data_IF_605975906204
#
_entry.id   IF_605975906204
#
_cell.length_a   1.000
_cell.length_b   1.000
_cell.length_c   1.000
_cell.angle_alpha   90.00
_cell.angle_beta   90.00
_cell.angle_gamma   90.00
#
_symmetry.space_group_name_H-M   'P 1'
#
loop_
_entity.id
_entity.type
_entity.pdbx_description
1 polymer ?
#
# COMPACT_ATOMS: atom_id res chain seq x y z
N UNK A 1 11.18 2.72 -2.51
CA UNK A 1 11.24 4.16 -2.40
C UNK A 1 11.80 5.46 -3.47
N UNK A 2 13.25 5.58 -3.21
CA UNK A 2 14.13 6.97 -4.14
C UNK A 2 13.32 6.43 -5.72
N UNK A 3 13.28 5.60 -6.16
CA UNK A 3 13.00 5.44 -7.51
C UNK A 3 11.48 6.23 -7.94
N UNK A 4 10.34 5.78 -6.27
CA UNK A 4 9.22 6.68 -6.71
C UNK A 4 9.48 8.55 -6.95
N UNK A 5 10.48 8.88 -5.99
CA UNK A 5 10.69 10.40 -6.25
C UNK A 5 11.26 10.66 -7.44
N UNK A 6 11.74 9.83 -8.33
CA UNK A 6 12.22 10.48 -9.41
C UNK A 6 11.08 10.28 -10.44
N UNK A 7 9.82 9.79 -10.61
CA UNK A 7 8.97 10.02 -11.60
C UNK A 7 7.58 10.21 -10.70
N UNK A 8 7.18 10.39 -9.67
CA UNK A 8 6.24 11.60 -8.95
C UNK A 8 6.54 12.44 -8.47
N UNK A 9 5.59 13.59 -9.08
CA UNK A 9 5.68 14.96 -8.46
C UNK A 9 5.62 15.12 -6.83
N UNK A 10 4.93 14.29 -5.69
CA UNK A 10 4.90 14.21 -4.92
C UNK A 10 4.70 13.00 -4.14
N UNK A 11 5.53 12.78 -3.03
CA UNK A 11 5.24 11.56 -2.58
C UNK A 11 5.25 11.61 -1.11
N UNK A 12 3.91 11.03 -0.60
CA UNK A 12 4.32 11.26 0.71
C UNK A 12 4.59 9.32 1.55
N UNK A 13 4.98 9.89 2.55
CA UNK A 13 5.44 8.13 3.19
C UNK A 13 5.22 8.32 4.68
N UNK A 14 3.90 7.05 5.14
CA UNK A 14 3.76 6.77 6.09
C UNK A 14 4.37 5.89 6.47
N UNK A 15 4.65 6.16 7.75
CA UNK A 15 5.87 4.87 8.68
C UNK A 15 5.49 4.90 10.01
N UNK A 16 5.50 3.71 10.53
CA UNK A 16 4.94 3.56 12.22
C UNK A 16 6.55 4.07 12.73
N UNK A 17 7.06 2.78 12.12
CA UNK A 17 8.62 2.99 12.80
C UNK A 17 9.58 4.25 12.76
N UNK A 18 9.55 5.30 14.06
CA UNK A 18 10.70 6.22 13.67
C UNK A 18 11.83 6.14 13.68
N UNK A 19 12.59 5.02 13.57
CA UNK A 19 13.59 4.91 12.90
C UNK A 19 13.70 4.52 11.72
N UNK A 20 12.80 4.23 11.30
CA UNK A 20 12.61 4.08 9.31
C UNK A 20 12.23 5.42 9.26
N UNK A 21 11.44 5.92 9.77
CA UNK A 21 11.32 7.91 9.04
C UNK A 21 12.24 8.27 8.87
N UNK A 22 13.27 8.24 10.34
CA UNK A 22 14.85 9.01 10.06
C UNK A 22 15.65 8.07 9.42
N UNK A 23 16.00 7.18 8.86
CA UNK A 23 16.84 6.44 7.68
C UNK A 23 16.00 7.16 6.10
N UNK A 24 14.79 7.09 5.99
CA UNK A 24 14.28 7.45 4.77
C UNK A 24 14.56 8.48 4.56
N UNK A 25 14.44 10.07 5.34
CA UNK A 25 14.85 11.34 5.51
C UNK A 25 16.43 11.33 5.35
N UNK A 26 17.08 10.58 6.04
CA UNK A 26 18.52 10.28 5.93
C UNK A 26 19.41 10.37 4.49
N UNK A 27 18.42 9.40 3.93
CA UNK A 27 18.76 8.89 2.59
C UNK A 27 18.47 9.58 0.97
N UNK A 28 17.25 10.91 1.71
CA UNK A 28 17.06 11.51 0.51
C UNK A 28 17.98 12.80 0.95
N UNK A 29 18.69 12.82 1.98
CA UNK A 29 18.89 14.48 2.23
C UNK A 29 19.91 14.81 1.47
N UNK A 30 19.90 16.35 1.33
CA UNK A 30 20.79 16.52 0.09
C UNK A 30 20.76 16.79 -0.66
N UNK A 31 19.49 15.75 -1.29
CA UNK A 31 18.99 15.68 -3.07
C UNK A 31 17.98 15.86 -3.51
N UNK A 32 17.60 16.57 -4.36
CA UNK A 32 16.68 17.10 -5.38
C UNK A 32 15.46 16.57 -4.96
N UNK A 33 15.50 15.16 -4.28
CA UNK A 33 14.19 14.43 -4.36
C UNK A 33 13.55 14.98 -2.92
N UNK A 34 14.70 15.32 -1.70
CA UNK A 34 13.69 15.66 -0.69
C UNK A 34 12.69 16.78 -1.08
N UNK A 35 12.63 17.68 -1.47
CA UNK A 35 11.36 18.71 -1.79
C UNK A 35 10.41 17.86 -2.44
N UNK A 36 10.46 16.85 -2.85
CA UNK A 36 9.16 15.87 -3.52
C UNK A 36 8.37 14.74 -2.42
N UNK A 37 9.14 14.96 -1.59
CA UNK A 37 9.06 13.71 -0.15
C UNK A 37 8.39 14.43 1.13
N UNK A 38 7.45 13.92 1.61
CA UNK A 38 6.87 14.19 2.86
C UNK A 38 6.66 12.95 3.99
N UNK A 39 7.49 12.86 4.83
CA UNK A 39 7.67 11.60 5.81
C UNK A 39 6.55 12.14 7.22
N UNK A 40 5.07 11.13 7.25
CA UNK A 40 4.54 11.07 8.49
C UNK A 40 4.65 10.24 8.96
N UNK A 41 4.90 10.10 10.20
CA UNK A 41 4.23 9.39 11.33
C UNK A 41 3.37 9.40 11.94
N UNK A 42 3.07 8.06 11.64
CA UNK A 42 1.32 7.86 12.00
C UNK A 42 0.90 6.74 11.38
N UNK A 43 -0.48 6.26 11.96
CA UNK A 43 -0.86 5.34 11.21
C UNK A 43 -1.30 5.12 9.95
N UNK A 44 -1.34 4.61 8.84
CA UNK A 44 -1.42 4.48 7.32
C UNK A 44 -2.97 5.05 7.17
N UNK A 45 -3.98 4.54 7.76
CA UNK A 45 -4.85 4.46 7.64
C UNK A 45 -5.82 5.73 7.28
N UNK A 46 -5.22 7.00 7.27
CA UNK A 46 -5.59 8.39 6.83
C UNK A 46 -4.91 8.75 5.62
N UNK A 47 -4.12 8.35 4.31
CA UNK A 47 -3.65 8.50 3.34
C UNK A 47 -2.86 7.87 2.33
N UNK A 48 -3.39 7.90 1.29
CA UNK A 48 -3.51 6.91 -0.27
C UNK A 48 -2.05 6.46 0.00
N UNK A 49 -2.04 4.90 0.02
CA UNK A 49 -0.85 3.78 0.29
C UNK A 49 -0.38 2.96 -0.59
N UNK A 50 0.89 3.75 -0.42
CA UNK A 50 1.82 2.05 -0.83
C UNK A 50 2.01 1.58 0.57
N UNK A 51 1.58 0.08 1.04
CA UNK A 51 1.77 -0.34 2.70
C UNK A 51 2.45 -1.77 2.81
N UNK A 52 3.22 -2.16 3.02
CA UNK A 52 3.33 -3.60 3.74
C UNK A 52 2.85 -3.78 5.46
N UNK A 53 1.54 -3.34 4.74
CA UNK A 53 0.68 -3.45 6.26
C UNK A 53 0.67 -5.28 6.99
N UNK A 54 0.75 -5.47 7.96
CA UNK A 54 0.57 -6.85 8.99
C UNK A 54 -0.64 -7.13 8.16
N UNK A 55 -0.83 -8.55 8.61
CA UNK A 55 -2.26 -9.13 8.13
C UNK A 55 -3.10 -8.70 8.92
N UNK A 56 -2.96 -8.37 10.46
CA UNK A 56 -4.04 -7.97 11.33
C UNK A 56 -5.27 -7.02 10.86
N UNK A 57 -4.39 -5.81 10.12
CA UNK A 57 -4.93 -4.28 10.16
C UNK A 57 -5.45 -4.85 8.11
N UNK A 58 -5.25 -5.58 7.35
CA UNK A 58 -5.58 -5.59 5.88
C UNK A 58 -6.93 -5.78 5.67
N UNK A 59 -7.89 -6.62 6.52
CA UNK A 59 -9.14 -6.21 6.03
C UNK A 59 -9.56 -4.92 6.17
N UNK A 60 -9.40 -4.41 7.25
CA UNK A 60 -9.89 -2.93 7.99
C UNK A 60 -8.97 -1.84 6.94
N UNK A 61 -8.48 -2.34 6.47
CA UNK A 61 -7.55 -1.15 5.63
C UNK A 61 -8.06 -0.99 4.32
N UNK A 62 -8.35 -2.23 3.42
CA UNK A 62 -8.49 -2.42 2.12
C UNK A 62 -10.22 -2.09 2.23
N UNK A 63 -11.11 -2.33 3.24
CA UNK A 63 -12.56 -1.44 3.16
C UNK A 63 -12.07 -0.11 3.43
N UNK A 64 -10.95 0.47 4.21
CA UNK A 64 -11.24 2.18 4.58
C UNK A 64 -10.76 2.46 2.82
N UNK A 65 -9.79 1.75 2.48
CA UNK A 65 -9.27 2.91 1.01
C UNK A 65 -10.45 2.57 0.15
N UNK A 66 -11.67 1.56 -0.03
CA UNK A 66 -12.64 1.80 -0.75
C UNK A 66 -14.00 2.83 0.07
N UNK A 67 -13.78 3.43 1.05
CA UNK A 67 -14.51 4.35 1.75
C UNK A 67 -13.73 6.19 1.17
N UNK A 68 -13.27 6.59 1.32
CA UNK A 68 -12.52 8.04 1.51
C UNK A 68 -12.88 8.58 -0.54
N UNK A 69 -13.73 10.01 0.06
CA UNK A 69 -13.48 10.54 -1.00
C UNK A 69 -12.22 11.59 -1.15
N UNK A 70 -11.76 12.20 -2.22
CA UNK A 70 -11.61 12.05 -3.68
C UNK A 70 -11.16 10.50 -3.76
N UNK A 71 -11.60 9.83 -4.34
CA UNK A 71 -11.41 8.33 -5.02
C UNK A 71 -9.44 8.64 -5.47
N UNK A 72 -9.20 7.24 -5.18
CA UNK A 72 -7.69 7.63 -5.72
C UNK A 72 -7.47 6.76 -6.68
N UNK A 73 -6.94 6.98 -7.71
CA UNK A 73 -6.34 6.72 -9.09
C UNK A 73 -6.13 5.23 -9.30
N UNK A 74 -5.28 4.62 -8.81
CA UNK A 74 -4.62 3.84 -8.29
C UNK A 74 -4.07 3.32 -6.73
N UNK A 75 -3.87 2.49 -6.13
CA UNK A 75 -3.24 1.82 -5.02
C UNK A 75 -2.48 0.75 -5.22
N UNK A 76 -1.13 0.62 -5.27
CA UNK A 76 -0.29 -0.89 -5.02
C UNK A 76 -0.36 -0.94 -3.75
N UNK A 77 -0.60 -2.08 -3.01
CA UNK A 77 -0.46 -2.91 -1.79
C UNK A 77 0.28 -3.98 -1.78
N UNK A 78 0.77 -3.95 -0.33
CA UNK A 78 1.66 -5.48 -0.28
C UNK A 78 0.69 -6.19 0.54
N UNK A 79 0.57 -7.83 0.25
CA UNK A 79 -0.52 -8.34 1.44
C UNK A 79 0.46 -9.91 0.95
N UNK A 80 0.26 -10.48 2.19
CA UNK A 80 0.30 -11.74 2.35
C UNK A 80 -0.31 -12.87 1.58
N UNK A 81 0.44 -13.44 0.54
CA UNK A 81 0.31 -14.66 -0.95
C UNK A 81 -1.38 -14.64 -0.57
N UNK A 82 -1.50 -15.45 0.67
CA UNK A 82 -3.34 -15.69 0.94
C UNK A 82 -4.01 -14.59 1.04
N UNK A 83 -3.92 -13.82 1.27
CA UNK A 83 -4.66 -12.49 1.39
C UNK A 83 -4.88 -11.71 -0.08
N UNK A 84 -3.65 -11.40 -0.72
CA UNK A 84 -3.62 -11.00 -1.75
C UNK A 84 -4.95 -12.26 -2.84
N UNK A 85 -4.53 -13.26 -3.13
CA UNK A 85 -5.26 -14.61 -3.68
C UNK A 85 -6.71 -14.68 -3.39
N UNK A 86 -7.18 -13.59 -1.93
CA UNK A 86 -8.51 -13.69 -1.65
C UNK A 86 -9.19 -12.51 -2.75
N UNK A 87 -8.07 -11.53 -2.66
CA UNK A 87 -8.65 -10.32 -3.21
C UNK A 87 -8.96 -10.53 -4.64
N UNK A 88 -7.41 -11.29 -5.37
CA UNK A 88 -8.31 -11.68 -6.97
C UNK A 88 -9.26 -12.51 -7.25
N UNK A 89 -9.44 -13.67 -6.13
CA UNK A 89 -10.05 -14.86 -6.41
C UNK A 89 -11.54 -14.73 -7.34
N UNK A 90 -11.55 -15.16 -7.88
CA UNK A 90 -13.11 -15.28 -8.95
C UNK A 90 -13.99 -16.31 -8.05
N UNK A 91 -15.56 -15.58 -8.33
CA UNK A 91 -16.49 -16.93 -8.39
C UNK A 91 -16.62 -18.05 -8.29
N UNK A 92 -16.87 -19.21 -7.30
CA UNK A 92 -16.46 -20.43 -7.55
C UNK A 92 -15.49 -20.64 -7.08
N UNK A 93 -14.42 -20.48 -7.09
CA UNK A 93 -12.69 -20.71 -6.24
C UNK A 93 -12.77 -20.91 -5.09
N UNK A 94 -12.08 -21.59 -4.90
CA UNK A 94 -12.14 -22.00 -3.33
C UNK A 94 -10.96 -20.52 -2.22
N UNK A 95 -10.77 -19.69 -3.03
CA UNK A 95 -10.12 -18.20 -2.13
C UNK A 95 -11.43 -17.31 -2.15
N UNK A 96 -12.60 -17.67 -3.07
CA UNK A 96 -13.42 -16.69 -3.33
C UNK A 96 -14.40 -16.62 -1.94
N UNK A 97 -14.58 -14.76 -1.49
CA UNK A 97 -15.13 -15.14 -0.20
C UNK A 97 -16.19 -13.59 -0.31
N UNK A 98 -16.49 -12.98 1.03
CA UNK A 98 -17.24 -11.95 0.88
C UNK A 98 -16.38 -11.25 0.72
N UNK A 99 -15.15 -10.85 0.89
CA UNK A 99 -13.48 -9.95 0.56
C UNK A 99 -13.50 -9.97 -0.52
N UNK A 100 -13.85 -10.64 -1.65
CA UNK A 100 -13.57 -10.86 -2.90
C UNK A 100 -14.44 -9.81 -3.70
N UNK A 101 -15.86 -10.66 -3.09
CA UNK A 101 -16.53 -10.06 -3.68
C UNK A 101 -16.99 -8.07 -3.94
N UNK A 102 -17.12 -7.96 -2.46
CA UNK A 102 -16.73 -6.59 -2.16
C UNK A 102 -15.30 -5.76 -3.10
N UNK A 103 -14.71 -6.25 -2.81
CA UNK A 103 -13.16 -5.20 -2.75
C UNK A 103 -13.64 -5.22 -4.59
N UNK A 104 -13.77 -6.09 -5.72
CA UNK A 104 -14.26 -6.24 -6.89
C UNK A 104 -15.02 -5.31 -7.07
N UNK A 105 -16.39 -5.27 -6.32
CA UNK A 105 -17.42 -4.20 -6.62
C UNK A 105 -17.13 -2.69 -6.77
N UNK A 106 -16.14 -2.28 -5.99
CA UNK A 106 -15.40 -0.74 -6.20
C UNK A 106 -14.06 -0.97 -7.09
N UNK A 107 -13.62 -1.80 -6.91
CA UNK A 107 -12.07 -1.66 -7.71
C UNK A 107 -11.95 -2.77 -8.45
N UNK A 108 -10.79 -2.13 -9.57
CA UNK A 108 -10.39 -3.52 -10.79
C UNK A 108 -8.89 -3.65 -9.68
N UNK A 109 -8.98 -5.32 -9.41
CA UNK A 109 -7.65 -5.35 -8.81
C UNK A 109 -6.78 -6.52 -9.39
N UNK A 110 -6.24 -6.58 -9.76
CA UNK A 110 -4.80 -7.34 -10.15
C UNK A 110 -3.49 -7.78 -9.41
N UNK A 111 -3.25 -9.35 -9.26
CA UNK A 111 -1.86 -9.48 -8.56
C UNK A 111 -0.89 -8.92 -9.56
N UNK A 112 0.16 -8.03 -9.47
CA UNK A 112 1.41 -7.62 -10.01
C UNK A 112 2.69 -8.31 -10.00
N UNK A 113 3.07 -8.58 -8.43
CA UNK A 113 3.76 -9.84 -8.63
C UNK A 113 3.91 -10.03 -6.98
N UNK A 114 4.88 -11.37 -7.15
CA UNK A 114 5.11 -12.25 -6.13
C UNK A 114 6.57 -12.17 -5.38
N UNK A 115 6.24 -11.34 -4.09
CA UNK A 115 7.58 -11.27 -3.64
C UNK A 115 8.21 -12.03 -2.26
N UNK A 116 9.37 -12.60 -2.50
CA UNK A 116 10.08 -13.98 -1.97
C UNK A 116 10.25 -13.32 -0.34
N UNK A 117 10.15 -14.43 0.76
CA UNK A 117 10.85 -14.18 1.46
C UNK A 117 12.19 -13.47 1.92
N UNK A 118 12.99 -13.91 1.17
CA UNK A 118 14.06 -13.27 1.29
C UNK A 118 14.54 -11.98 0.64
N UNK A 119 13.28 -11.01 0.57
CA UNK A 119 13.61 -9.83 -0.20
C UNK A 119 13.13 -8.76 1.19
N UNK A 120 12.61 -9.29 2.14
CA UNK A 120 11.84 -8.33 3.35
C UNK A 120 13.47 -8.40 4.45
#
# INVERSE_FOLDING_TARGET
>A
MVRILEQARHVTAVEMDPRMRAEVQERVLGKPEQRKLEVLGGDAVKMTYISNTPYQISSPLVFRLLSPRPLFRVAILMFQREFAARLVAQPGSAFWSRLSANVQLYAKVDLVMNVNKNNF
#
